data_IF_722384087376
#
_entry.id   IF_722384087376
#
_cell.length_a   1.000
_cell.length_b   1.000
_cell.length_c   1.000
_cell.angle_alpha   90.00
_cell.angle_beta   90.00
_cell.angle_gamma   90.00
#
_symmetry.space_group_name_H-M   'P 1'
#
loop_
_entity.id
_entity.type
_entity.pdbx_description
1 polymer ?
#
# COMPACT_ATOMS: atom_id res chain seq x y z
N UNK A 1 39.63 -48.74 -35.59
CA UNK A 1 38.81 -48.14 -36.32
C UNK A 1 37.48 -48.94 -35.93
N UNK A 2 36.28 -48.14 -35.22
CA UNK A 2 35.04 -48.44 -34.77
C UNK A 2 34.14 -47.56 -34.73
N UNK A 3 33.63 -47.16 -35.52
CA UNK A 3 32.52 -46.01 -35.17
C UNK A 3 31.38 -46.46 -34.49
N UNK A 4 30.94 -45.57 -33.08
CA UNK A 4 29.57 -45.24 -32.71
C UNK A 4 28.76 -44.40 -32.80
N UNK A 5 27.42 -44.62 -33.20
CA UNK A 5 26.57 -43.25 -33.53
C UNK A 5 25.75 -43.19 -32.11
N UNK A 6 25.91 -42.28 -32.03
CA UNK A 6 24.91 -41.59 -31.07
C UNK A 6 23.51 -41.16 -32.08
N UNK A 7 22.42 -41.74 -31.68
CA UNK A 7 21.24 -41.12 -31.95
C UNK A 7 20.97 -39.91 -31.40
N UNK A 8 20.57 -39.20 -32.18
CA UNK A 8 19.61 -37.71 -31.85
C UNK A 8 18.51 -38.01 -30.96
N UNK A 9 18.63 -36.93 -29.83
CA UNK A 9 17.64 -36.56 -28.66
C UNK A 9 16.03 -35.66 -29.41
N UNK A 10 15.49 -35.70 -29.41
CA UNK A 10 14.00 -35.33 -29.89
C UNK A 10 13.98 -33.30 -29.51
N UNK A 11 14.43 -32.23 -29.86
CA UNK A 11 14.58 -30.98 -29.61
C UNK A 11 12.88 -30.86 -29.27
N UNK A 12 12.63 -30.23 -27.92
CA UNK A 12 11.72 -29.92 -27.37
C UNK A 12 10.67 -28.91 -28.11
N UNK A 13 8.94 -28.76 -28.46
CA UNK A 13 8.85 -28.18 -29.40
C UNK A 13 8.37 -26.60 -28.68
N UNK A 14 8.83 -25.59 -29.65
CA UNK A 14 8.80 -24.01 -29.35
C UNK A 14 7.36 -23.70 -29.06
N UNK A 15 7.01 -22.91 -27.90
CA UNK A 15 5.64 -23.04 -27.51
C UNK A 15 4.62 -21.89 -28.15
N UNK A 16 3.69 -22.17 -28.52
CA UNK A 16 2.62 -21.68 -29.69
C UNK A 16 2.29 -20.49 -28.62
N UNK A 17 2.10 -18.84 -29.03
CA UNK A 17 1.73 -17.81 -28.30
C UNK A 17 0.45 -17.79 -28.48
N UNK A 18 -0.47 -18.29 -29.19
CA UNK A 18 -2.12 -17.90 -29.58
C UNK A 18 -3.10 -19.18 -28.85
N UNK A 19 -2.54 -19.99 -27.75
CA UNK A 19 -3.38 -20.62 -27.79
C UNK A 19 -3.80 -20.17 -26.15
N UNK A 20 -5.21 -20.56 -26.14
CA UNK A 20 -5.81 -19.57 -24.96
C UNK A 20 -5.88 -20.76 -23.89
N UNK A 21 -5.41 -20.19 -22.38
CA UNK A 21 -5.46 -20.68 -21.07
C UNK A 21 -7.01 -21.12 -21.09
N UNK A 22 -7.07 -22.73 -20.64
CA UNK A 22 -7.99 -23.30 -20.16
C UNK A 22 -8.01 -22.88 -18.51
N UNK A 23 -8.61 -22.37 -18.04
CA UNK A 23 -8.97 -22.18 -16.64
C UNK A 23 -9.84 -23.00 -16.00
N UNK A 24 -9.26 -23.42 -14.64
CA UNK A 24 -9.85 -23.98 -13.80
C UNK A 24 -10.81 -24.27 -13.48
N UNK A 25 -11.89 -25.57 -12.95
CA UNK A 25 -13.33 -25.25 -12.29
C UNK A 25 -13.03 -23.96 -11.53
N UNK A 26 -14.86 -23.63 -10.94
CA UNK A 26 -14.52 -22.44 -10.27
C UNK A 26 -15.43 -23.62 -9.33
N UNK A 27 -14.72 -23.52 -7.54
CA UNK A 27 -15.51 -24.06 -6.61
C UNK A 27 -16.74 -23.23 -6.49
N UNK A 28 -17.89 -23.54 -6.00
CA UNK A 28 -19.08 -23.37 -5.56
C UNK A 28 -19.33 -23.09 -4.16
N UNK A 29 -19.35 -22.06 -3.82
CA UNK A 29 -20.15 -21.81 -2.31
C UNK A 29 -21.10 -21.33 -2.45
N UNK A 30 -22.15 -22.45 -1.91
CA UNK A 30 -23.41 -22.28 -1.48
C UNK A 30 -23.25 -21.87 0.66
N UNK A 31 -23.86 -20.66 0.65
CA UNK A 31 -24.31 -20.08 1.75
C UNK A 31 -25.70 -20.32 2.13
N UNK A 32 -25.91 -20.98 3.43
CA UNK A 32 -27.17 -21.01 3.92
C UNK A 32 -27.18 -19.91 5.08
N UNK A 33 -28.29 -19.24 4.86
CA UNK A 33 -28.43 -18.18 5.86
C UNK A 33 -29.16 -18.67 7.34
N UNK A 34 -28.93 -18.11 8.01
CA UNK A 34 -30.21 -17.66 8.84
C UNK A 34 -29.77 -16.81 10.07
N UNK A 35 -31.12 -16.44 10.12
CA UNK A 35 -31.78 -15.33 10.83
C UNK A 35 -31.43 -15.06 12.42
N UNK A 36 -31.00 -13.77 13.00
CA UNK A 36 -31.17 -13.88 14.52
C UNK A 36 -30.51 -12.89 14.59
N UNK A 37 -31.84 -12.18 15.10
CA UNK A 37 -32.71 -10.96 15.70
C UNK A 37 -31.86 -10.47 17.04
N UNK A 38 -31.75 -9.08 16.86
CA UNK A 38 -32.40 -8.03 18.13
C UNK A 38 -30.81 -7.45 18.95
N UNK A 39 -30.64 -6.48 19.29
CA UNK A 39 -30.31 -5.61 20.02
C UNK A 39 -29.17 -4.20 20.39
N UNK A 40 -30.11 -3.05 19.61
CA UNK A 40 -29.47 -1.44 19.70
C UNK A 40 -29.37 -0.87 21.05
N UNK A 41 -28.05 -0.81 21.89
CA UNK A 41 -28.12 -0.12 22.72
C UNK A 41 -26.62 0.57 22.46
N UNK A 42 -27.10 2.14 21.93
CA UNK A 42 -26.26 3.26 21.73
C UNK A 42 -25.80 3.98 22.71
N UNK A 43 -24.68 3.62 23.25
CA UNK A 43 -23.93 4.31 24.04
C UNK A 43 -22.93 5.07 23.90
N UNK A 44 -23.74 6.34 23.41
CA UNK A 44 -22.84 7.00 23.61
C UNK A 44 -21.17 8.22 23.83
N UNK A 45 -20.98 7.51 24.11
CA UNK A 45 -19.25 7.97 24.85
C UNK A 45 -18.55 9.22 24.82
N UNK A 46 -19.19 10.48 25.23
CA UNK A 46 -18.32 11.50 24.66
C UNK A 46 -17.08 11.62 25.75
N UNK A 47 -15.68 11.35 24.98
CA UNK A 47 -14.70 11.41 25.49
C UNK A 47 -14.05 13.20 25.83
N UNK A 48 -14.17 13.90 26.68
CA UNK A 48 -13.40 15.28 26.76
C UNK A 48 -12.39 14.84 27.07
N UNK A 49 -11.36 15.40 25.22
CA UNK A 49 -9.68 15.63 25.74
C UNK A 49 -9.59 16.82 26.21
N UNK A 50 -9.43 16.58 27.59
CA UNK A 50 -8.57 17.54 28.27
C UNK A 50 -6.92 17.96 27.82
N UNK A 51 -7.22 19.67 26.87
CA UNK A 51 -6.12 20.06 26.56
C UNK A 51 -5.16 20.69 27.85
N UNK A 52 -3.81 19.44 27.75
CA UNK A 52 -2.66 20.06 28.92
C UNK A 52 -2.12 21.70 28.38
N UNK A 53 -1.58 22.23 29.11
CA UNK A 53 -0.96 23.53 28.70
C UNK A 53 0.45 23.03 28.14
N UNK A 54 0.82 23.24 26.82
CA UNK A 54 2.07 23.19 26.18
C UNK A 54 2.05 23.08 24.66
N UNK A 55 0.67 23.57 24.05
CA UNK A 55 0.56 22.91 22.52
C UNK A 55 1.04 24.38 22.04
N UNK A 56 2.60 24.51 21.65
CA UNK A 56 2.87 25.84 20.81
C UNK A 56 2.33 24.98 19.21
N UNK A 57 1.63 25.69 19.20
CA UNK A 57 1.37 26.02 17.58
C UNK A 57 0.75 24.95 16.38
N UNK A 58 -0.37 24.29 16.78
CA UNK A 58 -0.82 23.51 15.77
C UNK A 58 -1.74 24.60 15.18
N UNK A 59 -1.92 24.41 13.53
CA UNK A 59 -2.56 25.51 12.91
C UNK A 59 -4.25 24.86 13.56
N UNK A 60 -4.81 26.34 13.10
CA UNK A 60 -6.34 26.29 14.03
C UNK A 60 -6.70 25.68 12.29
N UNK A 61 -7.52 23.93 12.25
CA UNK A 61 -7.87 23.75 10.76
C UNK A 61 -9.72 24.14 11.35
N UNK A 62 -9.64 24.68 10.32
CA UNK A 62 -11.76 24.61 9.55
C UNK A 62 -11.70 23.08 9.62
N UNK A 63 -13.47 22.86 9.89
CA UNK A 63 -13.57 21.60 10.01
C UNK A 63 -13.82 20.63 11.17
N UNK A 64 -13.37 20.87 12.46
CA UNK A 64 -13.30 20.09 13.28
C UNK A 64 -15.31 20.54 13.35
N UNK A 65 -15.91 19.31 13.74
CA UNK A 65 -17.45 18.94 13.20
C UNK A 65 -18.01 18.80 11.73
N UNK A 66 -17.33 18.63 10.91
CA UNK A 66 -18.17 18.43 9.86
C UNK A 66 -17.77 17.09 9.91
N UNK A 67 -19.39 16.34 9.24
CA UNK A 67 -18.58 14.70 8.90
C UNK A 67 -17.45 14.47 8.07
N UNK A 68 -16.50 13.90 7.68
CA UNK A 68 -15.26 13.19 7.08
C UNK A 68 -16.08 12.70 5.62
N UNK A 69 -15.91 13.31 4.85
CA UNK A 69 -16.19 13.21 3.18
C UNK A 69 -16.80 11.36 2.89
N UNK A 70 -17.98 11.37 2.33
CA UNK A 70 -18.16 9.62 2.26
C UNK A 70 -17.16 8.92 1.79
N UNK A 71 -16.51 7.89 1.88
CA UNK A 71 -15.57 6.54 0.72
C UNK A 71 -16.19 6.99 -0.19
N UNK A 72 -15.68 7.43 -1.75
CA UNK A 72 -15.61 7.29 -2.45
C UNK A 72 -15.39 5.98 -3.03
N UNK A 73 -15.62 5.65 -4.11
CA UNK A 73 -15.81 4.47 -5.23
C UNK A 73 -15.76 4.51 -6.47
N UNK A 74 -14.64 4.66 -7.23
CA UNK A 74 -14.84 5.04 -8.48
C UNK A 74 -14.07 3.33 -9.61
N UNK A 75 -15.14 3.31 -10.70
CA UNK A 75 -14.54 2.45 -11.73
C UNK A 75 -13.29 2.87 -12.15
N UNK A 76 -12.09 2.17 -12.99
CA UNK A 76 -11.35 2.21 -13.61
C UNK A 76 -11.79 2.48 -14.97
N UNK A 77 -11.12 3.86 -15.66
CA UNK A 77 -11.59 4.15 -17.12
C UNK A 77 -10.33 3.75 -18.14
N UNK A 78 -10.26 2.75 -18.85
CA UNK A 78 -9.15 2.86 -19.58
C UNK A 78 -8.95 3.90 -20.46
N UNK A 79 -7.90 4.22 -20.69
CA UNK A 79 -7.28 5.60 -21.61
C UNK A 79 -6.47 4.62 -22.39
N UNK A 80 -5.78 5.61 -23.89
CA UNK A 80 -4.92 5.71 -24.36
C UNK A 80 -3.83 6.20 -24.07
N UNK A 81 -2.31 5.85 -23.99
CA UNK A 81 -0.91 6.42 -23.13
C UNK A 81 -0.74 8.09 -23.88
N UNK A 82 -1.44 8.41 -24.81
CA UNK A 82 -1.57 9.70 -25.41
C UNK A 82 -2.18 10.59 -24.30
N UNK A 83 -3.58 9.98 -23.64
CA UNK A 83 -4.42 11.00 -22.76
C UNK A 83 -3.17 11.39 -21.15
N UNK A 84 -2.14 10.80 -20.61
CA UNK A 84 -1.48 10.13 -20.15
C UNK A 84 0.03 11.59 -19.89
N UNK A 85 0.18 11.86 -18.91
CA UNK A 85 1.88 12.10 -19.01
C UNK A 85 2.68 11.32 -18.71
N UNK A 86 3.45 11.28 -19.66
CA UNK A 86 5.33 10.58 -19.40
C UNK A 86 5.94 11.71 -18.81
N UNK A 87 6.23 10.63 -17.53
CA UNK A 87 7.10 11.32 -16.96
C UNK A 87 8.13 10.03 -16.70
N UNK A 88 9.43 10.93 -15.89
CA UNK A 88 10.75 10.39 -15.99
C UNK A 88 11.01 10.41 -14.30
N UNK A 89 10.63 10.75 -13.58
CA UNK A 89 10.94 11.30 -11.98
C UNK A 89 9.24 11.05 -11.04
N UNK A 90 10.05 10.43 -10.11
CA UNK A 90 8.66 10.78 -8.92
C UNK A 90 9.63 11.47 -7.88
N UNK A 91 8.76 12.77 -7.47
CA UNK A 91 9.52 13.95 -7.53
C UNK A 91 11.00 14.27 -7.87
N UNK A 92 11.83 14.51 -7.20
CA UNK A 92 13.84 13.82 -7.46
C UNK A 92 14.08 12.93 -7.61
N UNK A 93 13.61 11.99 -7.79
CA UNK A 93 14.04 10.39 -8.06
C UNK A 93 13.51 9.70 -9.36
N UNK A 94 14.84 9.75 -9.85
CA UNK A 94 14.61 8.81 -11.44
C UNK A 94 13.32 7.65 -11.20
N UNK A 95 12.97 7.32 -12.00
CA UNK A 95 11.82 6.23 -12.63
C UNK A 95 12.84 5.05 -13.15
N UNK A 96 12.82 3.84 -12.86
CA UNK A 96 13.87 2.52 -13.60
C UNK A 96 12.93 2.03 -13.68
N UNK A 97 12.31 1.18 -14.42
CA UNK A 97 11.84 -0.28 -14.44
C UNK A 97 12.32 -1.70 -14.25
N UNK A 98 12.29 -1.95 -12.82
CA UNK A 98 12.72 -3.13 -11.86
C UNK A 98 13.26 -4.13 -12.98
N UNK A 99 12.26 -4.73 -14.31
CA UNK A 99 12.98 -5.89 -14.80
C UNK A 99 13.61 -5.65 -15.68
N UNK A 100 13.95 -4.13 -16.38
CA UNK A 100 15.00 -4.02 -16.92
C UNK A 100 16.33 -3.25 -16.93
N UNK A 101 15.93 -2.99 -15.30
CA UNK A 101 17.24 -1.77 -14.63
C UNK A 101 16.99 -0.49 -15.37
N UNK A 102 16.38 -0.07 -16.27
CA UNK A 102 16.79 1.12 -17.17
C UNK A 102 15.89 1.88 -16.38
N UNK A 103 16.31 3.37 -17.00
CA UNK A 103 15.63 4.18 -16.84
C UNK A 103 14.45 4.34 -17.88
N UNK A 104 13.32 4.74 -17.28
CA UNK A 104 12.31 4.75 -18.28
C UNK A 104 11.02 5.50 -17.94
N UNK A 105 10.11 5.76 -19.11
CA UNK A 105 8.86 7.16 -18.98
C UNK A 105 8.49 6.29 -18.51
N UNK A 106 7.14 6.41 -17.03
CA UNK A 106 5.87 5.92 -16.88
C UNK A 106 4.53 6.65 -17.04
N UNK A 107 3.59 6.55 -17.45
CA UNK A 107 2.38 7.62 -17.95
C UNK A 107 1.51 6.88 -16.88
N UNK A 108 1.26 8.22 -16.64
CA UNK A 108 -0.13 8.89 -15.33
C UNK A 108 -0.57 9.62 -15.70
N UNK A 109 -2.36 9.83 -15.13
CA UNK A 109 -2.95 10.72 -15.08
C UNK A 109 -1.90 12.57 -13.88
N UNK A 110 -2.25 13.77 -14.07
CA UNK A 110 -1.71 14.28 -13.79
C UNK A 110 -2.05 14.14 -12.11
N UNK A 111 -2.65 14.07 -11.59
CA UNK A 111 -3.08 14.40 -10.09
C UNK A 111 -2.60 12.82 -9.29
N UNK A 112 -2.50 11.88 -10.46
CA UNK A 112 -1.77 10.63 -9.52
C UNK A 112 -0.63 11.06 -9.53
N UNK A 113 0.37 11.70 -10.42
CA UNK A 113 1.62 11.56 -10.65
C UNK A 113 1.99 12.92 -9.52
N UNK A 114 0.98 13.32 -9.39
CA UNK A 114 1.26 14.64 -8.14
C UNK A 114 1.34 14.13 -7.04
N UNK A 115 0.24 13.15 -6.66
CA UNK A 115 -0.14 12.28 -5.38
C UNK A 115 1.58 11.42 -5.55
N UNK A 116 2.22 10.78 -6.24
CA UNK A 116 3.59 9.90 -5.95
C UNK A 116 4.35 11.17 -5.22
N UNK A 117 4.45 12.20 -5.79
CA UNK A 117 5.70 13.06 -5.20
C UNK A 117 5.86 13.62 -4.30
N UNK A 118 4.09 14.37 -3.88
CA UNK A 118 4.00 14.12 -2.11
C UNK A 118 4.34 12.75 -1.07
N UNK A 119 4.05 11.87 -1.82
CA UNK A 119 4.43 10.34 -0.96
C UNK A 119 5.63 10.76 -0.68
N UNK A 120 6.65 10.84 -1.48
CA UNK A 120 8.33 10.80 -1.56
C UNK A 120 8.77 12.29 -1.06
N UNK A 121 8.14 13.15 -1.11
CA UNK A 121 8.49 14.02 0.02
C UNK A 121 8.20 13.76 1.76
N UNK A 122 7.03 12.94 1.47
CA UNK A 122 6.85 13.00 3.05
C UNK A 122 7.67 11.52 3.64
N UNK A 123 7.89 10.64 2.36
CA UNK A 123 8.74 9.24 3.10
C UNK A 123 10.11 10.24 3.48
N UNK A 124 10.60 11.10 2.54
CA UNK A 124 11.80 12.23 2.74
C UNK A 124 12.08 12.64 3.87
N UNK A 125 10.77 13.25 4.15
CA UNK A 125 10.71 14.42 5.60
C UNK A 125 10.43 13.10 6.91
N UNK A 126 9.65 12.26 6.81
CA UNK A 126 9.45 11.58 8.39
C UNK A 126 10.15 10.02 8.47
N UNK A 127 10.94 9.84 7.17
CA UNK A 127 11.30 8.40 7.36
C UNK A 127 13.24 9.01 7.52
N UNK A 128 13.38 10.07 6.92
CA UNK A 128 14.82 10.63 6.12
C UNK A 128 15.31 9.84 4.95
N UNK A 129 15.14 9.13 4.35
CA UNK A 129 15.44 8.34 3.62
C UNK A 129 15.52 9.62 1.94
N UNK A 130 16.39 9.60 1.33
CA UNK A 130 16.54 10.34 0.32
C UNK A 130 16.75 9.41 -1.26
N UNK A 131 15.72 8.65 -1.75
CA UNK A 131 15.88 8.08 -2.38
C UNK A 131 16.32 8.92 -4.16
N UNK A 132 17.14 8.21 -4.60
CA UNK A 132 17.77 8.85 -6.00
C UNK A 132 17.31 8.05 -7.08
N UNK A 133 16.67 6.95 -6.85
CA UNK A 133 15.86 5.22 -7.77
C UNK A 133 14.74 5.05 -7.22
N UNK A 134 14.00 5.37 -7.98
CA UNK A 134 12.63 4.58 -7.63
C UNK A 134 12.10 3.30 -9.45
N UNK A 135 12.15 2.21 -8.37
CA UNK A 135 12.30 1.00 -9.49
C UNK A 135 10.47 0.65 -9.12
N UNK A 136 9.66 0.43 -10.09
CA UNK A 136 8.39 0.03 -10.67
C UNK A 136 7.78 -1.26 -11.74
N UNK A 137 7.08 -1.87 -11.58
CA UNK A 137 6.44 -2.90 -12.18
C UNK A 137 5.68 -1.68 -13.68
N UNK A 138 5.86 -0.67 -13.61
CA UNK A 138 5.13 -0.07 -14.46
C UNK A 138 3.92 0.62 -13.30
N UNK A 139 2.96 1.81 -14.35
CA UNK A 139 1.99 2.37 -14.33
C UNK A 139 1.33 2.02 -14.86
N UNK A 140 1.03 2.02 -16.27
CA UNK A 140 0.36 2.23 -17.34
C UNK A 140 0.27 0.60 -18.25
N UNK A 141 -0.57 -0.20 -18.64
CA UNK A 141 -1.14 -0.86 -19.23
C UNK A 141 -2.01 -1.04 -20.35
N UNK A 142 -2.58 -1.20 -21.23
CA UNK A 142 -3.26 -0.85 -22.38
C UNK A 142 -4.58 -2.17 -22.24
N UNK A 143 -6.56 -1.39 -21.77
CA UNK A 143 -7.11 -2.00 -22.27
C UNK A 143 -8.29 -2.98 -21.46
N UNK A 144 -7.84 -2.60 -20.13
CA UNK A 144 -8.64 -3.22 -19.23
C UNK A 144 -9.74 -2.10 -18.47
N UNK A 145 -11.11 -2.04 -18.83
CA UNK A 145 -11.91 -1.38 -17.68
C UNK A 145 -12.14 -2.25 -16.12
N UNK A 146 -11.28 -2.94 -15.68
CA UNK A 146 -11.14 -3.68 -14.56
C UNK A 146 -9.61 -3.13 -13.91
N UNK A 147 -8.70 -2.43 -14.42
CA UNK A 147 -7.57 -2.50 -13.98
C UNK A 147 -6.92 -0.80 -13.88
N UNK A 148 -6.67 -0.24 -12.70
CA UNK A 148 -6.29 0.99 -12.76
C UNK A 148 -5.08 1.47 -13.19
N UNK A 149 -4.35 0.31 -14.01
CA UNK A 149 -3.09 0.46 -14.62
C UNK A 149 -3.85 1.36 -15.60
N UNK A 150 -4.49 0.68 -16.65
CA UNK A 150 -5.01 1.03 -17.66
C UNK A 150 -5.82 2.52 -17.54
N UNK A 151 -6.09 2.71 -16.47
CA UNK A 151 -6.76 4.56 -15.99
C UNK A 151 -5.46 5.48 -16.35
N UNK A 152 -4.11 4.71 -16.06
CA UNK A 152 -3.00 5.82 -15.65
C UNK A 152 -3.08 6.16 -14.30
N UNK A 153 -4.05 5.51 -13.44
CA UNK A 153 -4.09 5.97 -12.03
C UNK A 153 -3.63 4.43 -10.83
N UNK A 154 -2.43 4.10 -11.63
CA UNK A 154 -1.78 3.06 -10.34
C UNK A 154 -0.60 2.56 -10.89
N UNK A 155 0.00 2.55 -9.99
CA UNK A 155 1.59 1.85 -10.17
C UNK A 155 2.45 0.96 -9.16
N UNK A 156 2.95 -0.07 -9.66
CA UNK A 156 3.53 -0.95 -8.72
C UNK A 156 4.90 -0.75 -8.42
N UNK A 157 5.44 -0.48 -6.94
CA UNK A 157 6.41 0.10 -6.52
C UNK A 157 7.21 -1.20 -5.84
N UNK A 158 8.07 -1.64 -6.33
CA UNK A 158 9.12 -2.71 -6.51
C UNK A 158 10.51 -1.99 -5.28
N UNK A 159 11.49 -0.73 -5.98
CA UNK A 159 12.09 -0.58 -4.45
C UNK A 159 12.37 1.15 -4.70
N UNK A 160 13.37 1.50 -3.31
CA UNK A 160 14.03 2.45 -3.10
C UNK A 160 15.24 2.54 -2.97
N UNK A 161 15.99 3.02 -3.93
CA UNK A 161 17.01 3.63 -3.68
C UNK A 161 18.20 4.80 -3.78
N UNK A 162 19.45 4.56 -3.19
CA UNK A 162 20.42 5.58 -3.58
C UNK A 162 21.70 5.25 -3.76
N UNK A 163 22.65 5.98 -4.44
CA UNK A 163 23.55 5.70 -4.88
C UNK A 163 23.87 3.97 -4.83
N UNK A 164 23.06 3.17 -5.74
CA UNK A 164 23.19 2.07 -6.54
C UNK A 164 22.74 0.68 -4.94
N UNK A 165 22.42 1.42 -3.97
CA UNK A 165 21.91 0.26 -3.24
C UNK A 165 20.28 0.64 -3.00
N UNK A 166 19.77 -0.39 -2.53
CA UNK A 166 18.70 -0.78 -1.18
C UNK A 166 18.51 0.47 -0.16
N UNK A 167 17.46 1.59 -0.30
CA UNK A 167 16.66 1.96 0.95
C UNK A 167 15.92 1.15 2.00
N UNK A 168 15.22 0.76 0.93
CA UNK A 168 14.09 0.04 0.80
C UNK A 168 13.38 -1.06 -0.29
N UNK A 169 13.48 -2.21 -0.05
CA UNK A 169 13.28 -2.89 -0.69
C UNK A 169 11.89 -3.48 -0.20
N UNK A 170 10.76 -3.19 -1.87
CA UNK A 170 9.68 -3.46 -1.55
C UNK A 170 9.17 -5.22 -1.87
N UNK A 171 10.34 -5.84 -2.72
CA UNK A 171 10.01 -7.29 -2.85
C UNK A 171 10.30 -8.18 -1.87
N UNK A 172 9.19 -8.63 -1.02
CA UNK A 172 8.62 -9.83 -0.13
C UNK A 172 9.55 -10.91 -0.05
N UNK A 173 9.32 -11.23 -1.78
CA UNK A 173 9.75 -12.25 -2.30
C UNK A 173 11.33 -12.35 -2.29
N UNK A 174 12.19 -11.34 -1.96
CA UNK A 174 13.33 -11.64 -1.79
C UNK A 174 14.04 -11.64 -0.91
N UNK A 175 12.98 -11.22 0.90
CA UNK A 175 13.57 -11.41 1.90
C UNK A 175 13.03 -11.96 2.98
N UNK A 176 11.63 -12.60 2.47
CA UNK A 176 11.02 -13.12 3.66
C UNK A 176 11.79 -14.28 4.20
N UNK A 177 12.97 -14.87 3.71
CA UNK A 177 13.62 -16.02 4.17
C UNK A 177 15.15 -15.98 4.97
N UNK A 178 15.05 -13.85 4.83
CA UNK A 178 16.17 -13.28 5.48
C UNK A 178 16.29 -14.12 6.94
N UNK A 179 17.34 -14.10 7.67
CA UNK A 179 17.49 -14.53 8.94
C UNK A 179 16.96 -13.77 9.85
N UNK A 180 16.40 -14.01 11.19
CA UNK A 180 15.80 -13.14 11.69
C UNK A 180 15.62 -11.57 12.32
N UNK A 181 16.82 -11.39 12.42
CA UNK A 181 17.21 -9.91 12.60
C UNK A 181 17.30 -9.24 11.61
N UNK A 182 17.69 -9.41 10.46
CA UNK A 182 17.39 -8.54 9.35
C UNK A 182 16.05 -8.41 8.52
N UNK A 183 15.00 -9.77 8.59
CA UNK A 183 14.08 -9.98 8.52
C UNK A 183 13.23 -8.63 9.54
N UNK A 184 12.96 -8.71 10.84
CA UNK A 184 12.87 -7.54 11.33
C UNK A 184 13.15 -6.25 11.18
N UNK A 185 14.34 -6.02 10.42
CA UNK A 185 14.92 -4.65 9.95
C UNK A 185 14.12 -4.22 8.77
N UNK A 186 14.05 -4.95 7.52
CA UNK A 186 13.43 -5.21 6.47
C UNK A 186 11.94 -5.14 6.61
N UNK A 187 10.93 -5.67 7.82
CA UNK A 187 9.62 -5.76 7.88
C UNK A 187 9.18 -3.92 8.12
N UNK A 188 10.08 -3.74 9.40
CA UNK A 188 9.94 -2.31 9.79
C UNK A 188 10.40 -1.22 8.68
N UNK A 189 11.14 -1.39 8.13
CA UNK A 189 11.37 -0.12 7.00
C UNK A 189 10.38 -0.47 5.44
N UNK A 190 10.11 -1.31 5.58
CA UNK A 190 8.20 -1.41 4.46
C UNK A 190 7.49 -0.88 5.19
N UNK A 191 7.45 -1.49 6.70
CA UNK A 191 5.70 -0.92 6.94
C UNK A 191 6.01 0.60 7.28
N UNK A 192 7.16 0.96 7.36
CA UNK A 192 7.04 2.99 8.06
C UNK A 192 7.16 3.19 6.07
N UNK A 193 7.65 2.96 5.02
CA UNK A 193 7.19 2.87 3.96
C UNK A 193 5.74 2.74 2.80
N UNK A 194 5.11 1.83 3.47
CA UNK A 194 3.90 1.09 3.46
C UNK A 194 2.98 2.25 4.26
N UNK A 195 3.39 2.92 5.27
CA UNK A 195 3.04 3.83 5.92
C UNK A 195 2.52 5.29 5.43
N UNK A 196 3.61 5.82 4.74
CA UNK A 196 3.88 6.82 3.47
C UNK A 196 2.74 6.65 2.58
N UNK A 197 2.76 5.42 1.92
CA UNK A 197 1.60 5.28 1.19
C UNK A 197 0.24 4.98 1.30
N UNK A 198 -0.24 4.66 2.62
CA UNK A 198 -1.57 4.78 3.18
C UNK A 198 -1.77 6.03 3.48
N UNK A 199 -0.98 6.67 3.74
CA UNK A 199 -1.10 8.39 3.75
C UNK A 199 -1.61 9.30 2.77
N UNK A 200 -1.31 8.92 1.26
CA UNK A 200 -1.62 9.30 0.35
C UNK A 200 -2.97 8.10 -0.61
N UNK A 201 -2.47 7.14 -0.31
CA UNK A 201 -3.78 6.43 -1.32
C UNK A 201 -4.55 5.57 -0.24
N UNK A 202 -5.40 5.57 -0.54
CA UNK A 202 -6.21 4.08 0.34
C UNK A 202 -5.94 2.70 -0.02
N UNK A 203 -6.26 2.43 -1.25
CA UNK A 203 -5.77 0.89 -2.10
C UNK A 203 -4.51 1.50 -2.31
N UNK A 204 -3.72 0.50 -1.09
CA UNK A 204 -2.56 0.14 -1.11
C UNK A 204 -2.02 -1.88 -0.84
N UNK A 205 -1.97 -1.98 -1.81
CA UNK A 205 -1.84 -3.64 -1.61
C UNK A 205 -0.29 -4.06 -1.68
N UNK A 206 -0.15 -5.02 -0.67
CA UNK A 206 0.71 -5.66 0.03
C UNK A 206 1.32 -6.99 -0.43
N UNK A 207 2.39 -7.53 -0.14
CA UNK A 207 2.57 -8.83 -0.01
C UNK A 207 1.34 -9.76 0.96
N UNK A 208 0.43 -8.63 2.28
CA UNK A 208 -0.06 -9.81 2.31
C UNK A 208 -1.45 -9.57 2.11
N UNK A 209 -1.82 -8.91 0.70
CA UNK A 209 -3.42 -8.99 -0.08
C UNK A 209 -3.52 -10.48 -0.48
N UNK A 210 -2.31 -10.58 -1.56
CA UNK A 210 -1.93 -11.96 -2.09
C UNK A 210 -0.48 -12.11 -2.83
N UNK A 211 -0.39 -13.29 -3.35
CA UNK A 211 0.34 -13.63 -3.87
C UNK A 211 1.24 -12.83 -5.36
N UNK A 212 0.02 -12.14 -5.87
CA UNK A 212 1.12 -11.07 -6.93
C UNK A 212 1.97 -10.24 -6.64
N UNK A 213 1.14 -9.97 -5.72
CA UNK A 213 1.73 -8.84 -4.28
C UNK A 213 3.01 -8.65 -3.47
N UNK A 214 3.35 -10.05 -4.10
CA UNK A 214 4.84 -10.88 -3.14
C UNK A 214 6.22 -9.73 -3.72
N UNK A 215 6.21 -9.30 -5.04
CA UNK A 215 7.17 -8.85 -5.18
C UNK A 215 6.94 -7.03 -5.01
N UNK A 216 6.04 -6.28 -4.75
CA UNK A 216 6.00 -4.88 -4.66
C UNK A 216 4.50 -4.44 -4.45
N UNK A 217 4.42 -3.30 -3.96
CA UNK A 217 3.78 -2.35 -3.20
C UNK A 217 2.84 -1.88 -4.61
N UNK A 218 1.29 -1.97 -4.42
CA UNK A 218 0.63 -1.54 -5.63
C UNK A 218 -0.17 -0.35 -4.85
N UNK A 219 -0.39 0.64 -5.30
CA UNK A 219 -1.35 1.77 -5.24
C UNK A 219 -2.26 2.33 -6.67
N UNK A 220 -3.67 3.13 -5.98
CA UNK A 220 -4.31 3.88 -6.91
C UNK A 220 -5.37 4.23 -6.18
N UNK A 221 -5.77 4.74 -7.22
CA UNK A 221 -6.87 6.25 -6.92
C UNK A 221 -8.69 5.58 -6.65
N UNK A 222 -8.55 4.00 -6.58
CA UNK A 222 -10.08 3.93 -6.56
C UNK A 222 -10.88 4.42 -5.95
N UNK A 223 -10.27 4.45 -4.30
CA UNK A 223 -11.01 5.26 -3.17
C UNK A 223 -10.69 6.65 -2.91
N UNK A 224 -11.57 7.32 -2.37
CA UNK A 224 -11.53 8.77 -1.74
C UNK A 224 -10.94 9.73 -2.97
N UNK A 225 -10.65 9.23 -4.31
CA UNK A 225 -10.33 10.16 -5.62
C UNK A 225 -9.47 11.15 -4.94
N UNK A 226 -9.72 12.70 -5.09
CA UNK A 226 -8.67 13.88 -4.58
C UNK A 226 -8.42 14.01 -3.25
N UNK A 227 -9.51 12.94 -2.60
CA UNK A 227 -9.53 13.56 -0.88
C UNK A 227 -8.02 12.71 -0.21
N UNK A 228 -7.42 13.09 0.68
CA UNK A 228 -6.61 11.97 1.47
C UNK A 228 -7.69 10.83 1.92
N UNK A 229 -6.90 9.38 2.22
CA UNK A 229 -7.70 8.19 2.95
C UNK A 229 -7.83 8.28 4.17
N UNK A 230 -8.52 8.12 4.85
CA UNK A 230 -8.87 7.86 6.34
C UNK A 230 -9.15 6.04 6.28
N UNK A 231 -9.08 5.54 7.54
CA UNK A 231 -8.86 3.93 7.67
C UNK A 231 -10.47 3.83 7.26
N UNK A 232 -10.98 2.57 6.38
CA UNK A 232 -11.95 2.03 6.02
C UNK A 232 -11.92 0.76 6.46
N UNK A 233 -12.58 0.67 7.90
CA UNK A 233 -12.80 -1.00 9.10
C UNK A 233 -12.94 -1.98 8.41
N UNK A 234 -13.45 -2.04 6.68
CA UNK A 234 -14.46 -3.37 6.41
C UNK A 234 -12.80 -3.57 5.11
N UNK A 235 -11.81 -2.50 5.12
CA UNK A 235 -10.96 -2.90 3.90
C UNK A 235 -9.59 -3.65 4.24
N UNK A 236 -9.69 -4.92 4.07
CA UNK A 236 -9.20 -6.69 4.57
C UNK A 236 -6.82 -5.34 4.99
N UNK A 237 -7.19 -5.13 3.28
CA UNK A 237 -5.52 -4.62 3.22
C UNK A 237 -5.41 -3.37 3.98
N UNK A 238 -5.92 -2.58 4.19
CA UNK A 238 -5.52 -1.66 5.24
C UNK A 238 -5.99 -1.76 7.00
N UNK A 239 -6.63 -2.65 7.09
CA UNK A 239 -6.51 -3.22 8.86
C UNK A 239 -4.88 -3.86 8.75
N UNK A 240 -5.31 -5.20 7.56
CA UNK A 240 -3.72 -5.43 8.09
C UNK A 240 -2.55 -4.92 7.95
N UNK A 241 -2.56 -3.63 7.03
CA UNK A 241 -1.35 -2.75 7.33
C UNK A 241 -1.20 -2.01 8.60
N UNK A 242 -2.18 -1.75 9.38
CA UNK A 242 -2.33 -0.97 10.38
C UNK A 242 -1.95 -2.11 11.57
N UNK A 243 -2.43 -3.41 11.25
CA UNK A 243 -2.09 -4.63 11.92
C UNK A 243 -0.24 -4.46 12.31
N UNK A 244 -0.13 -4.89 10.79
CA UNK A 244 1.68 -5.06 10.33
C UNK A 244 2.38 -3.88 11.32
N UNK A 245 1.68 -2.35 10.87
CA UNK A 245 2.24 -1.65 11.29
C UNK A 245 2.53 -1.56 12.72
N UNK A 246 1.45 -2.02 13.88
CA UNK A 246 1.83 -2.00 14.89
C UNK A 246 2.67 -3.08 15.49
N UNK A 247 2.75 -4.22 14.60
CA UNK A 247 3.90 -5.68 14.95
C UNK A 247 5.12 -5.49 14.95
N UNK A 248 5.37 -4.45 13.60
CA UNK A 248 6.58 -4.86 13.05
C UNK A 248 7.32 -3.28 13.00
N UNK A 249 6.53 -2.09 13.48
CA UNK A 249 7.19 -0.84 13.38
C UNK A 249 6.77 -0.71 15.20
N UNK A 250 6.02 -1.18 15.86
CA UNK A 250 5.53 -0.17 16.89
C UNK A 250 5.94 -1.47 17.72
N UNK A 251 6.41 -2.70 17.56
CA UNK A 251 6.25 -4.07 18.42
C UNK A 251 5.58 -4.41 19.28
N UNK A 252 4.49 -3.98 18.88
CA UNK A 252 3.25 -4.76 19.19
C UNK A 252 2.35 -6.33 19.25
N UNK A 253 3.39 -6.98 19.65
CA UNK A 253 3.87 -8.58 19.63
C UNK A 253 2.07 -9.03 20.08
N UNK A 254 0.96 -8.66 20.80
CA UNK A 254 -0.31 -8.66 20.88
C UNK A 254 -1.08 -8.38 19.64
N UNK A 255 -0.93 -7.92 18.86
CA UNK A 255 -1.74 -7.76 17.39
C UNK A 255 -1.47 -8.32 16.47
N UNK A 256 -2.38 -9.64 16.43
CA UNK A 256 -2.33 -10.25 15.32
C UNK A 256 -3.15 -9.81 13.75
N UNK A 257 -2.44 -10.31 12.49
CA UNK A 257 -2.92 -9.80 11.39
C UNK A 257 -3.98 -10.69 10.57
N UNK A 258 -5.04 -10.64 11.85
CA UNK A 258 -6.68 -11.16 11.73
C UNK A 258 -7.01 -10.72 10.13
N UNK A 259 -6.74 -9.44 10.04
CA UNK A 259 -7.45 -8.72 8.55
C UNK A 259 -8.82 -8.14 9.60
N UNK A 260 -9.28 -8.53 10.82
CA UNK A 260 -9.90 -7.74 11.66
C UNK A 260 -10.24 -6.57 12.09
N UNK A 261 -10.46 -5.67 12.18
CA UNK A 261 -10.31 -4.04 13.60
C UNK A 261 -11.27 -4.49 14.63
N UNK A 262 -10.21 -5.11 15.24
CA UNK A 262 -10.55 -5.72 16.86
C UNK A 262 -10.42 -5.18 17.77
N UNK A 263 -10.97 -5.16 18.92
CA UNK A 263 -10.41 -4.40 20.25
C UNK A 263 -9.23 -3.89 20.32
N UNK A 264 -8.36 -4.93 20.10
CA UNK A 264 -7.06 -5.40 20.60
C UNK A 264 -6.42 -4.08 19.76
N UNK A 265 -6.29 -4.34 18.38
CA UNK A 265 -6.07 -3.36 17.51
C UNK A 265 -6.40 -2.17 17.54
N UNK A 266 -7.72 -1.98 17.72
CA UNK A 266 -8.30 -0.61 18.04
C UNK A 266 -7.21 0.17 19.61
N UNK A 267 -7.39 -0.40 20.64
CA UNK A 267 -6.45 -0.55 21.21
C UNK A 267 -5.35 0.03 21.72
N UNK A 268 -4.49 -0.62 21.13
CA UNK A 268 -3.47 -0.48 20.53
C UNK A 268 -2.56 1.10 19.43
N UNK A 269 -4.17 0.88 18.59
CA UNK A 269 -3.64 2.66 17.56
C UNK A 269 -3.57 3.60 18.50
N UNK A 270 -4.99 3.50 18.86
CA UNK A 270 -5.54 4.81 20.54
C UNK A 270 -3.96 4.91 21.17
N UNK A 271 -3.44 4.19 22.01
CA UNK A 271 -2.33 4.41 22.33
C UNK A 271 -1.43 4.86 21.74
N UNK A 272 -0.62 4.58 20.42
CA UNK A 272 0.10 4.67 19.92
C UNK A 272 -0.19 6.41 19.41
N UNK A 273 -1.49 6.74 19.18
CA UNK A 273 -2.09 8.07 18.81
C UNK A 273 -1.63 8.68 19.79
N UNK A 274 -2.11 8.26 21.09
CA UNK A 274 -1.82 9.03 22.53
C UNK A 274 -0.85 9.33 22.44
N UNK A 275 0.69 8.23 22.96
CA UNK A 275 2.12 8.67 22.66
C UNK A 275 2.64 9.21 21.50
N UNK A 276 2.01 9.58 20.65
CA UNK A 276 2.33 10.60 19.32
C UNK A 276 2.23 11.86 19.17
N UNK A 277 1.10 12.26 20.52
CA UNK A 277 0.60 13.78 20.29
C UNK A 277 -1.01 13.55 19.42
N UNK A 278 -1.30 12.49 18.94
CA UNK A 278 -2.06 12.73 17.87
C UNK A 278 -3.52 12.46 18.29
N UNK A 279 -4.70 12.57 17.89
CA UNK A 279 -5.81 12.44 18.14
C UNK A 279 -6.97 11.11 18.16
N UNK A 280 -7.39 10.72 19.30
CA UNK A 280 -8.44 10.05 19.84
C UNK A 280 -7.65 7.97 18.70
N UNK A 281 -9.08 7.82 18.60
CA UNK A 281 -8.90 6.24 17.85
C UNK A 281 -9.16 6.96 16.55
N UNK A 282 -8.76 5.88 15.26
CA UNK A 282 -8.69 5.81 13.51
C UNK A 282 -9.92 5.82 13.31
N UNK A 283 -10.96 5.33 14.12
CA UNK A 283 -12.26 5.21 13.48
C UNK A 283 -12.71 6.37 12.57
N UNK A 284 -13.14 6.17 11.57
CA UNK A 284 -13.37 7.00 11.26
C UNK A 284 -13.20 8.47 11.11
N UNK A 285 -12.21 9.32 11.44
CA UNK A 285 -11.09 10.37 11.68
C UNK A 285 -10.09 10.02 10.56
N UNK A 286 -9.86 10.68 9.81
CA UNK A 286 -8.97 11.25 8.81
C UNK A 286 -7.90 12.08 9.56
N UNK A 287 -8.06 12.70 10.31
CA UNK A 287 -7.18 13.22 11.16
C UNK A 287 -6.01 12.68 11.80
N UNK A 288 -6.74 11.50 13.04
CA UNK A 288 -5.98 10.34 13.47
C UNK A 288 -5.94 9.95 12.59
N UNK A 289 -6.06 8.82 11.58
CA UNK A 289 -5.61 8.03 10.46
C UNK A 289 -4.05 8.69 9.94
N UNK A 290 -4.40 9.74 9.58
CA UNK A 290 -2.79 10.73 8.77
C UNK A 290 -2.00 10.87 10.28
N UNK A 291 -2.45 11.12 11.19
CA UNK A 291 -1.26 11.08 12.26
C UNK A 291 -0.41 9.84 12.57
N UNK A 292 -1.40 8.87 12.38
CA UNK A 292 -0.95 7.76 12.60
C UNK A 292 -0.22 7.05 11.35
N UNK A 293 0.03 7.07 10.50
CA UNK A 293 0.77 7.07 9.48
C UNK A 293 2.19 8.15 9.65
N UNK A 294 1.70 8.74 9.86
CA UNK A 294 3.34 9.96 10.21
C UNK A 294 3.87 9.51 11.08
N UNK A 295 3.00 9.49 12.20
CA UNK A 295 3.86 8.41 13.58
C UNK A 295 4.67 7.00 13.44
N UNK A 296 3.75 6.42 12.68
CA UNK A 296 4.64 5.19 12.12
C UNK A 296 5.66 5.53 11.31
N UNK A 297 5.45 6.57 10.35
CA UNK A 297 7.20 6.59 9.49
C UNK A 297 8.37 7.58 10.34
N UNK A 298 8.00 8.13 11.56
CA UNK A 298 8.76 8.54 12.47
C UNK A 298 9.61 7.77 13.14
N UNK A 299 9.07 6.45 13.32
CA UNK A 299 9.38 5.29 14.16
C UNK A 299 10.49 4.52 13.79
N UNK A 300 12.09 4.76 14.30
CA UNK A 300 13.34 4.33 14.11
C UNK A 300 13.10 3.08 15.13
#
# INVERSE_FOLDING_TARGET
MSQDRRTGEPTPPVPDPDRPHASPPGLTRRRVLTLGAVGAVVAGGAYAVSRGPGLHSLPQLSGLGEPAPPELRLDPRPVDFSALQARRRIGAAAHVYEVSARPAAYYVTEPFGARLDRWLALHQRHVGQVPDEIRSYGAWVRGSSTSWHSSGEAIDIARLRAGGRDLTSLRHDQWRDAPATELRRRLALYWRTAAGLHHEFADVLTYLFDASHDNHIHVDLGRFGPERPRLIRRSNAQVQAVQAMCRHVWGRAEVELTGEFDAVTRDVTTRILEQSGGPGELADSREAWQAFMVATMERA
#
